data_IF_524234707597
#
_entry.id   IF_524234707597
#
_cell.length_a   1.000
_cell.length_b   1.000
_cell.length_c   1.000
_cell.angle_alpha   90.00
_cell.angle_beta   90.00
_cell.angle_gamma   90.00
#
_symmetry.space_group_name_H-M   'P 1'
#
loop_
_entity.id
_entity.type
_entity.pdbx_description
1 polymer ?
#
# COMPACT_ATOMS: atom_id res chain seq x y z
N UNK A 1 -5.75 38.77 -1.20
CA UNK A 1 -6.17 37.57 -1.32
C UNK A 1 -5.35 36.44 -1.99
N UNK A 2 -5.31 35.40 -0.43
CA UNK A 2 -4.35 34.09 -0.91
C UNK A 2 -4.68 33.34 -1.67
N UNK A 3 -4.18 32.91 -2.50
CA UNK A 3 -4.37 31.95 -3.37
C UNK A 3 -4.20 30.82 -2.93
N UNK A 4 -5.08 29.63 -2.79
CA UNK A 4 -5.30 28.64 -1.99
C UNK A 4 -5.13 27.75 -3.28
N UNK A 5 -4.23 27.30 -4.00
CA UNK A 5 -3.54 26.31 -4.79
C UNK A 5 -3.95 24.73 -3.77
N UNK A 6 -5.12 24.46 -3.96
CA UNK A 6 -5.52 22.93 -3.89
C UNK A 6 -5.14 22.10 -5.03
N UNK A 7 -3.48 21.36 -4.20
CA UNK A 7 -3.08 20.69 -4.86
C UNK A 7 -3.73 19.00 -5.55
N UNK A 8 -3.45 19.27 -6.65
CA UNK A 8 -4.57 18.05 -7.14
C UNK A 8 -4.46 16.60 -6.18
N UNK A 9 -3.38 16.65 -5.96
CA UNK A 9 -3.61 15.26 -4.95
C UNK A 9 -4.28 15.41 -4.03
N UNK A 10 -4.81 16.82 -3.55
CA UNK A 10 -5.01 16.81 -2.06
C UNK A 10 -6.81 16.63 -2.81
N UNK A 11 -6.90 17.70 -3.46
CA UNK A 11 -8.61 17.09 -4.35
C UNK A 11 -8.71 15.61 -4.47
N UNK A 12 -8.04 15.10 -5.17
CA UNK A 12 -8.12 13.78 -5.37
C UNK A 12 -8.16 12.36 -4.32
N UNK A 13 -7.09 12.82 -3.03
CA UNK A 13 -7.51 12.11 -1.96
C UNK A 13 -8.74 12.87 -1.27
N UNK A 14 -9.56 13.87 -1.05
CA UNK A 14 -10.91 14.26 -0.80
C UNK A 14 -12.04 13.28 -1.69
N UNK A 15 -11.96 13.41 -2.55
CA UNK A 15 -13.00 12.28 -3.77
C UNK A 15 -12.82 11.11 -3.21
N UNK A 16 -11.51 10.52 -3.09
CA UNK A 16 -11.29 9.00 -3.14
C UNK A 16 -11.84 8.76 -1.34
N UNK A 17 -11.48 9.45 -0.70
CA UNK A 17 -12.15 9.07 0.65
C UNK A 17 -13.65 8.64 1.22
N UNK A 18 -14.53 9.61 0.16
CA UNK A 18 -15.52 9.29 0.03
C UNK A 18 -16.26 7.47 -0.36
N UNK A 19 -15.07 6.97 -1.22
CA UNK A 19 -15.94 5.72 -1.95
C UNK A 19 -14.81 4.10 -1.14
N UNK A 20 -14.03 5.02 -0.06
CA UNK A 20 -13.48 3.82 1.25
C UNK A 20 -14.36 3.36 1.81
N UNK A 21 -15.17 2.43 1.90
CA UNK A 21 -15.28 1.56 2.69
C UNK A 21 -15.06 1.00 3.68
N UNK A 22 -15.13 1.00 4.76
CA UNK A 22 -14.26 0.51 5.85
C UNK A 22 -14.35 -1.04 5.63
N UNK A 23 -13.34 -1.57 5.64
CA UNK A 23 -12.62 -3.04 5.48
C UNK A 23 -12.20 -2.72 7.23
N UNK A 24 -12.11 -3.68 7.93
CA UNK A 24 -11.05 -4.39 9.15
C UNK A 24 -9.89 -4.19 8.66
N UNK A 25 -8.88 -3.79 9.38
CA UNK A 25 -7.61 -3.65 9.47
C UNK A 25 -7.21 -4.71 10.10
N UNK A 26 -7.86 -5.82 10.75
CA UNK A 26 -7.25 -6.90 11.55
C UNK A 26 -6.72 -7.72 10.34
N UNK A 27 -7.11 -8.05 9.46
CA UNK A 27 -6.92 -9.03 8.59
C UNK A 27 -5.80 -9.47 7.48
N UNK A 28 -4.95 -8.17 8.13
CA UNK A 28 -3.80 -7.42 7.23
C UNK A 28 -2.30 -7.84 8.23
N UNK A 29 -2.52 -7.98 9.54
CA UNK A 29 -2.02 -7.25 10.47
C UNK A 29 -0.82 -8.54 10.56
N UNK A 30 0.97 -7.33 10.43
CA UNK A 30 1.94 -7.68 10.71
C UNK A 30 2.79 -7.53 11.68
N UNK A 31 2.75 -6.30 12.42
CA UNK A 31 3.48 -6.51 13.42
C UNK A 31 3.06 -5.06 14.22
N UNK A 32 3.60 -4.54 15.74
CA UNK A 32 3.15 -3.38 16.43
C UNK A 32 5.15 -3.01 16.12
N UNK A 33 4.56 -1.72 15.90
CA UNK A 33 6.09 -0.80 15.67
C UNK A 33 5.86 0.72 16.28
N UNK A 34 6.85 1.30 16.72
CA UNK A 34 6.76 2.65 17.37
C UNK A 34 6.28 3.56 16.04
N UNK A 35 5.01 4.39 16.22
CA UNK A 35 4.51 5.19 15.11
C UNK A 35 5.23 6.59 14.91
N UNK A 36 6.55 5.94 14.15
CA UNK A 36 7.67 6.91 13.56
C UNK A 36 7.65 6.56 12.68
N UNK A 37 6.87 7.60 11.45
CA UNK A 37 7.18 7.29 9.85
C UNK A 37 7.75 7.22 9.64
N UNK A 38 9.31 8.17 10.22
CA UNK A 38 10.71 8.44 9.34
C UNK A 38 11.75 7.19 10.01
N UNK A 39 11.83 6.43 10.84
CA UNK A 39 12.22 5.42 11.50
C UNK A 39 11.75 4.00 10.86
N UNK A 40 10.21 3.93 10.52
CA UNK A 40 9.38 3.28 9.57
C UNK A 40 9.94 2.86 8.54
N UNK A 41 10.04 4.14 7.58
CA UNK A 41 10.34 3.90 6.05
C UNK A 41 12.13 3.82 6.20
N UNK A 42 12.73 4.48 7.15
CA UNK A 42 14.41 3.73 6.98
C UNK A 42 14.96 2.83 7.03
N UNK A 43 13.69 2.24 7.73
CA UNK A 43 14.27 0.26 7.96
C UNK A 43 14.03 -0.22 6.94
N UNK A 44 12.92 0.17 5.85
CA UNK A 44 11.74 -0.63 5.07
C UNK A 44 12.56 -0.44 3.78
N UNK A 45 13.45 0.59 3.21
CA UNK A 45 13.92 1.06 2.46
C UNK A 45 15.05 0.11 2.12
N UNK A 46 16.06 -0.36 2.86
CA UNK A 46 16.76 -1.76 2.21
C UNK A 46 16.17 -3.17 1.77
N UNK A 47 15.10 -3.02 1.93
CA UNK A 47 13.69 -4.26 1.66
C UNK A 47 13.42 -3.71 -0.16
N UNK A 48 13.32 -2.50 -0.04
CA UNK A 48 13.17 -2.45 -1.56
C UNK A 48 11.68 -1.50 -1.55
N UNK A 49 11.46 -1.15 0.08
CA UNK A 49 9.99 0.16 -0.02
C UNK A 49 10.62 1.39 -0.15
N UNK A 50 9.46 1.64 -0.89
CA UNK A 50 9.29 3.53 -0.87
C UNK A 50 8.50 3.66 -0.38
N UNK A 51 8.19 5.06 -0.35
CA UNK A 51 6.69 5.95 -0.06
C UNK A 51 5.75 6.23 -1.02
N UNK A 52 4.65 5.63 -0.79
CA UNK A 52 3.47 5.27 -1.72
C UNK A 52 2.67 6.54 -1.72
N UNK A 53 3.30 7.20 -2.92
CA UNK A 53 2.90 8.76 -3.42
C UNK A 53 1.05 8.77 -3.45
N UNK A 54 0.56 7.63 -3.99
CA UNK A 54 -1.19 7.24 -4.45
C UNK A 54 -1.65 6.57 -3.56
N UNK A 55 -1.52 6.49 -2.26
CA UNK A 55 -2.08 5.56 -1.27
C UNK A 55 -3.56 6.74 -0.72
N UNK A 56 -4.56 6.05 -0.49
CA UNK A 56 -5.35 6.79 1.25
C UNK A 56 -4.75 6.64 1.68
N UNK A 57 -5.04 7.94 3.07
CA UNK A 57 -4.50 7.52 4.14
C UNK A 57 -5.83 7.40 4.98
N UNK A 58 -6.41 5.44 5.02
CA UNK A 58 -7.16 5.23 6.16
C UNK A 58 -7.27 6.17 6.66
N UNK A 59 -8.51 6.14 7.64
CA UNK A 59 -8.47 7.05 9.40
C UNK A 59 -7.36 6.36 10.25
N UNK A 60 -6.60 6.77 10.93
CA UNK A 60 -5.60 7.16 11.68
C UNK A 60 -4.40 6.21 10.84
N UNK A 61 -4.09 6.37 9.41
CA UNK A 61 -3.06 5.96 9.21
C UNK A 61 -1.80 7.13 9.00
N UNK A 62 -0.57 6.87 9.84
CA UNK A 62 0.79 8.18 9.32
C UNK A 62 1.50 7.80 8.30
N UNK A 63 1.86 6.47 8.35
CA UNK A 63 2.99 6.22 7.10
C UNK A 63 2.11 5.13 5.79
N UNK A 64 2.55 5.34 4.84
CA UNK A 64 2.60 4.14 3.34
C UNK A 64 3.83 3.76 2.65
N UNK A 65 4.12 2.81 2.63
CA UNK A 65 4.81 2.18 1.96
C UNK A 65 4.85 1.29 0.55
N UNK A 66 5.36 1.34 0.04
CA UNK A 66 4.92 0.26 -1.14
C UNK A 66 5.81 -0.49 -1.75
N UNK A 67 6.43 -1.87 -2.45
CA UNK A 67 7.55 -2.41 -2.90
C UNK A 67 6.67 -3.19 -4.23
N UNK A 68 7.76 -2.53 -5.28
CA UNK A 68 6.59 -3.29 -6.67
C UNK A 68 7.79 -4.35 -7.09
N UNK A 69 6.93 -5.20 -7.57
CA UNK A 69 7.84 -6.09 -8.32
C UNK A 69 6.93 -6.93 -9.59
N UNK A 70 7.54 -7.70 -10.15
CA UNK A 70 6.91 -7.95 -11.67
C UNK A 70 6.73 -9.64 -11.03
N UNK A 71 5.42 -9.85 -11.33
CA UNK A 71 4.87 -11.37 -11.33
C UNK A 71 4.42 -11.85 -12.82
N UNK A 72 5.19 -13.11 -13.15
CA UNK A 72 4.23 -13.60 -14.12
C UNK A 72 2.89 -14.25 -13.73
N UNK A 73 1.95 -13.47 -14.48
CA UNK A 73 0.68 -14.70 -14.36
C UNK A 73 0.22 -15.55 -15.34
N UNK A 74 -0.13 -16.91 -15.24
CA UNK A 74 -0.62 -17.54 -16.59
C UNK A 74 -1.76 -16.78 -17.12
N UNK A 75 -1.23 -16.50 -18.13
CA UNK A 75 -2.28 -15.54 -19.36
C UNK A 75 -3.78 -16.71 -18.92
N UNK A 76 -4.56 -15.49 -18.42
CA UNK A 76 -5.83 -15.31 -18.80
C UNK A 76 -6.43 -15.14 -20.31
N UNK A 77 -6.83 -15.84 -20.76
CA UNK A 77 -6.96 -15.79 -23.04
C UNK A 77 -7.50 -14.44 -23.33
N UNK A 78 -8.12 -13.43 -22.32
CA UNK A 78 -8.36 -12.27 -22.63
C UNK A 78 -7.40 -11.09 -22.38
N UNK A 79 -6.12 -11.45 -21.41
CA UNK A 79 -4.90 -10.05 -21.10
C UNK A 79 -4.05 -10.48 -21.86
N UNK A 80 -3.28 -9.87 -22.54
CA UNK A 80 -2.02 -9.70 -23.53
C UNK A 80 -0.93 -10.01 -22.83
N UNK A 81 -0.75 -9.49 -21.25
CA UNK A 81 0.66 -9.17 -21.07
C UNK A 81 0.57 -10.43 -19.75
N UNK A 82 2.32 -11.07 -20.15
CA UNK A 82 2.88 -12.54 -19.34
C UNK A 82 3.04 -11.78 -18.21
N UNK A 83 3.47 -10.73 -17.49
CA UNK A 83 4.27 -9.87 -17.31
C UNK A 83 3.41 -8.73 -16.42
N UNK A 84 2.83 -9.11 -14.84
CA UNK A 84 2.11 -7.69 -14.45
C UNK A 84 2.89 -7.26 -13.31
N UNK A 85 2.32 -5.81 -13.37
CA UNK A 85 3.29 -5.10 -11.47
C UNK A 85 2.26 -5.43 -11.03
N UNK A 86 3.25 -5.88 -9.73
CA UNK A 86 1.84 -6.26 -8.51
C UNK A 86 2.68 -4.89 -7.33
N UNK A 87 2.04 -5.42 -6.25
CA UNK A 87 2.79 -4.54 -5.26
C UNK A 87 2.57 -4.98 -3.86
N UNK A 88 3.79 -5.47 -2.76
CA UNK A 88 3.51 -5.30 -1.48
C UNK A 88 3.20 -3.96 -0.81
N UNK A 89 2.09 -3.53 -0.09
CA UNK A 89 1.28 -2.34 0.56
C UNK A 89 1.70 -2.27 1.71
N UNK A 90 2.47 -1.71 2.73
CA UNK A 90 2.18 -1.52 3.99
C UNK A 90 1.57 -0.07 4.58
N UNK A 91 1.07 -0.14 5.71
CA UNK A 91 0.78 0.79 6.49
C UNK A 91 0.99 0.68 8.10
N UNK A 92 1.68 2.34 8.58
CA UNK A 92 1.92 2.34 9.67
C UNK A 92 0.41 3.44 10.49
N UNK A 93 0.03 3.01 11.45
CA UNK A 93 -1.08 3.37 12.02
C UNK A 93 -0.38 4.59 13.53
N UNK A 94 -1.54 5.07 13.58
CA UNK A 94 -0.77 5.98 14.98
C UNK A 94 -0.56 5.35 16.39
N UNK A 95 -1.76 4.21 16.31
CA UNK A 95 -2.04 2.90 17.30
C UNK A 95 -0.29 2.06 17.25
N UNK A 96 0.58 2.59 16.32
CA UNK A 96 1.94 1.56 16.28
C UNK A 96 1.13 0.41 15.58
N UNK A 97 0.36 0.27 15.32
CA UNK A 97 -0.15 -1.30 13.97
C UNK A 97 0.67 -1.15 12.95
N UNK A 98 0.89 -1.96 12.49
CA UNK A 98 1.70 -2.17 10.74
C UNK A 98 0.84 -3.40 10.72
N UNK A 99 -0.01 -3.00 9.34
CA UNK A 99 -0.83 -3.82 8.25
C UNK A 99 -0.35 -4.15 6.91
N UNK A 100 -0.34 -4.93 6.15
CA UNK A 100 -0.06 -5.08 4.86
C UNK A 100 -0.72 -6.22 4.29
N UNK A 101 -0.74 -5.85 2.94
CA UNK A 101 -1.32 -6.67 1.60
C UNK A 101 -0.61 -6.73 0.36
N UNK A 102 -0.83 -7.68 -0.48
CA UNK A 102 -0.63 -7.89 -1.30
C UNK A 102 -1.42 -7.31 -2.75
N UNK A 103 -1.36 -6.72 -3.84
CA UNK A 103 -1.87 -6.47 -4.60
C UNK A 103 -1.74 -5.46 -5.91
N UNK A 104 -2.73 -6.00 -6.63
CA UNK A 104 -1.85 -5.53 -8.31
C UNK A 104 -1.79 -3.69 -8.15
N UNK A 105 -0.54 -3.37 -9.12
CA UNK A 105 -0.18 -1.91 -9.06
C UNK A 105 -1.22 -1.09 -9.73
N UNK A 106 -1.59 -0.05 -9.16
CA UNK A 106 -2.50 0.99 -10.10
C UNK A 106 -1.77 1.29 -11.10
N UNK A 107 -0.52 1.27 -11.20
CA UNK A 107 -0.18 1.48 -12.60
C UNK A 107 -0.51 0.37 -13.79
N UNK A 108 -1.20 -0.79 -13.16
CA UNK A 108 -1.47 -1.96 -14.27
C UNK A 108 -3.22 -1.51 -14.79
N UNK A 109 -3.65 -0.93 -13.70
CA UNK A 109 -5.64 -0.78 -13.99
C UNK A 109 -5.91 -0.05 -12.55
N UNK A 110 -5.81 1.12 -12.69
CA UNK A 110 -6.45 2.25 -11.23
C UNK A 110 -7.94 1.65 -10.73
N UNK A 111 -8.67 1.16 -11.96
CA UNK A 111 -10.37 0.92 -11.92
C UNK A 111 -10.17 -0.56 -10.72
N UNK A 112 -9.55 -1.69 -11.42
CA UNK A 112 -9.60 -2.73 -10.30
C UNK A 112 -8.71 -2.71 -9.09
N UNK A 113 -7.81 -1.62 -8.85
CA UNK A 113 -7.02 -1.66 -7.84
C UNK A 113 -7.99 -0.59 -6.71
N UNK A 114 -8.69 0.25 -7.37
CA UNK A 114 -10.07 0.97 -6.34
C UNK A 114 -10.83 -0.30 -6.17
N UNK A 115 -11.58 -1.67 -6.82
CA UNK A 115 -12.22 -2.59 -6.65
C UNK A 115 -11.43 -3.18 -5.89
N UNK A 116 -10.45 -3.42 -5.27
CA UNK A 116 -9.91 -4.06 -4.74
C UNK A 116 -9.63 -5.74 -5.31
N UNK A 117 -9.53 -5.74 -6.51
CA UNK A 117 -9.59 -6.49 -7.36
C UNK A 117 -8.41 -7.37 -7.25
N UNK A 118 -7.38 -8.95 -6.45
CA UNK A 118 -6.37 -8.98 -7.01
C UNK A 118 -5.44 -8.85 -5.41
N UNK A 119 -6.54 -8.44 -4.34
CA UNK A 119 -6.29 -8.34 -2.94
C UNK A 119 -5.70 -9.49 -2.14
N UNK A 120 -5.12 -10.09 -1.90
CA UNK A 120 -4.40 -10.93 -1.33
C UNK A 120 -3.10 -10.80 0.16
N UNK A 121 -2.92 -11.66 1.03
CA UNK A 121 -1.89 -11.57 2.05
C UNK A 121 -0.58 -11.29 1.37
N UNK A 122 0.52 -10.84 2.28
CA UNK A 122 1.80 -11.26 1.93
C UNK A 122 2.06 -12.15 2.46
N UNK A 123 2.90 -13.08 1.59
CA UNK A 123 3.92 -14.19 1.36
C UNK A 123 4.83 -14.37 3.19
N UNK A 124 4.67 -15.35 3.00
CA UNK A 124 5.10 -15.73 4.59
C UNK A 124 6.66 -15.70 4.74
N UNK A 125 7.20 -15.04 3.56
CA UNK A 125 8.97 -14.95 3.78
C UNK A 125 9.42 -13.31 3.36
N UNK A 126 8.43 -12.87 2.93
CA UNK A 126 8.22 -11.44 3.14
C UNK A 126 7.98 -10.82 4.12
N UNK A 127 6.39 -11.58 4.58
CA UNK A 127 6.41 -10.82 5.87
C UNK A 127 7.44 -11.18 6.83
N UNK A 128 8.31 -12.41 6.80
CA UNK A 128 9.43 -12.48 7.94
C UNK A 128 10.02 -11.39 7.94
N UNK A 129 11.01 -10.92 6.89
CA UNK A 129 11.83 -10.04 6.38
C UNK A 129 11.39 -8.27 7.13
N UNK A 130 9.87 -8.30 6.64
CA UNK A 130 9.26 -6.98 7.64
C UNK A 130 9.57 -7.19 8.85
N UNK A 131 9.26 -8.10 9.15
CA UNK A 131 9.10 -8.04 10.70
C UNK A 131 10.28 -8.13 11.45
N UNK A 132 11.81 -8.81 10.81
CA UNK A 132 13.27 -8.67 11.21
C UNK A 132 13.81 -6.98 10.84
N UNK A 133 13.15 -6.45 9.81
CA UNK A 133 13.52 -4.97 9.65
C UNK A 133 13.03 -4.06 10.58
N UNK A 134 11.88 -4.46 11.21
CA UNK A 134 11.43 -3.36 12.35
C UNK A 134 11.25 -4.02 13.26
N UNK A 135 11.98 -5.29 14.09
CA UNK A 135 12.52 -5.18 15.54
C UNK A 135 13.35 -4.08 15.84
#
# INVERSE_FOLDING_TARGET
>A
MKQTTIRFWQLWRRIKGIFVRGRDASDYFIVNFEPDPEDFMRRLIPLGYQYNYFSYNFKDQICNVRKLVIETVASIPAYEHENEIWQYHLRLYDSGEVTGHFEKSYEENAMEHIRGVGLTEISEVEREKIIEALK
#
